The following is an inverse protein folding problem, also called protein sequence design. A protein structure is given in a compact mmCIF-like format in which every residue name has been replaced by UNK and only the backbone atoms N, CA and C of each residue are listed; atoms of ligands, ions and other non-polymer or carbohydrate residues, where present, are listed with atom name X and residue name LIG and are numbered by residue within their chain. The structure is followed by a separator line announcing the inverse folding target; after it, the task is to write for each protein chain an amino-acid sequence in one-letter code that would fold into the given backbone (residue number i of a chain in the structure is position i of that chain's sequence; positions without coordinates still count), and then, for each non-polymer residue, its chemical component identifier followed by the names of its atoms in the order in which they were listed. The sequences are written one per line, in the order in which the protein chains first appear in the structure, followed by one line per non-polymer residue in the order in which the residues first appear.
data_IF_250696045076
#
_entry.id   IF_250696045076
#
_cell.length_a   1.000
_cell.length_b   1.000
_cell.length_c   1.000
_cell.angle_alpha   90.00
_cell.angle_beta   90.00
_cell.angle_gamma   90.00
#
_symmetry.space_group_name_H-M   'P 1'
#
loop_
_entity.id
_entity.type
_entity.pdbx_description
1 polymer ?
#
# COMPACT_ATOMS: atom_id res chain seq x y z
N UNK A 1 21.11 -11.26 -4.91
CA UNK A 1 21.56 -9.99 -4.62
C UNK A 1 21.78 -9.44 -5.57
N UNK A 2 22.28 -9.65 -6.65
CA UNK A 2 22.12 -9.08 -8.12
C UNK A 2 20.94 -8.76 -8.42
N UNK A 3 20.20 -9.34 -8.75
CA UNK A 3 18.59 -8.94 -9.59
C UNK A 3 17.93 -8.24 -8.80
N UNK A 4 17.89 -8.15 -7.41
CA UNK A 4 17.24 -6.63 -6.85
C UNK A 4 17.75 -5.37 -7.06
N UNK A 5 19.12 -5.34 -7.07
CA UNK A 5 19.95 -4.13 -7.38
C UNK A 5 19.55 -3.23 -8.88
N UNK A 6 19.15 -4.23 -9.87
CA UNK A 6 19.27 -3.60 -11.38
C UNK A 6 17.72 -3.66 -11.61
N UNK A 7 16.64 -3.82 -10.84
CA UNK A 7 15.53 -3.27 -10.83
C UNK A 7 14.97 -1.75 -9.51
N UNK A 8 16.23 -1.31 -8.49
CA UNK A 8 15.75 -0.61 -7.60
C UNK A 8 16.53 0.70 -8.49
N UNK A 9 17.24 1.42 -9.78
CA UNK A 9 17.69 2.67 -9.86
C UNK A 9 19.54 2.33 -9.41
N UNK A 10 20.04 3.40 -9.54
CA UNK A 10 21.39 3.96 -9.07
C UNK A 10 21.15 4.01 -8.04
N UNK A 11 20.74 5.21 -7.85
CA UNK A 11 19.84 6.18 -6.41
C UNK A 11 18.84 5.95 -5.85
N UNK A 12 18.09 6.54 -4.90
CA UNK A 12 16.76 6.48 -4.14
C UNK A 12 15.82 7.42 -5.20
N UNK A 13 14.81 7.02 -5.72
CA UNK A 13 14.05 7.80 -6.10
C UNK A 13 14.54 8.00 -7.34
N UNK A 14 15.70 7.27 -7.86
CA UNK A 14 16.48 7.85 -9.42
C UNK A 14 15.25 7.21 -10.89
N UNK A 15 13.95 6.18 -10.77
CA UNK A 15 13.12 5.71 -11.55
C UNK A 15 12.35 7.00 -12.02
N UNK A 16 12.11 7.18 -13.31
CA UNK A 16 11.34 8.10 -13.86
C UNK A 16 9.78 8.03 -13.22
N UNK A 17 9.32 6.58 -13.19
CA UNK A 17 7.94 6.70 -12.76
C UNK A 17 7.79 6.26 -11.14
N UNK A 18 8.60 7.06 -10.12
CA UNK A 18 9.24 6.95 -8.94
C UNK A 18 9.17 8.62 -9.22
N UNK A 19 9.74 8.97 -9.81
CA UNK A 19 10.16 10.57 -9.37
C UNK A 19 8.85 11.43 -9.92
N UNK A 20 7.63 10.83 -10.78
CA UNK A 20 6.43 11.07 -10.91
C UNK A 20 5.35 10.74 -10.10
N UNK A 21 5.57 9.90 -9.32
CA UNK A 21 4.67 8.98 -8.06
C UNK A 21 5.36 10.65 -6.68
N UNK A 22 6.18 11.13 -6.50
CA UNK A 22 6.94 11.78 -5.65
C UNK A 22 6.01 13.24 -5.68
N UNK A 23 6.14 13.12 -7.27
CA UNK A 23 5.60 14.64 -7.62
C UNK A 23 4.02 15.04 -7.14
N UNK A 24 3.04 13.72 -7.71
CA UNK A 24 1.25 13.43 -7.83
C UNK A 24 1.91 13.59 -5.63
N UNK A 25 2.65 13.14 -5.23
CA UNK A 25 2.37 12.64 -3.73
C UNK A 25 2.56 14.41 -3.34
N UNK A 26 3.34 15.23 -3.46
CA UNK A 26 3.76 16.26 -3.22
C UNK A 26 2.66 17.55 -3.96
N UNK A 27 2.30 17.31 -4.97
CA UNK A 27 1.39 18.38 -5.67
C UNK A 27 -0.03 18.15 -5.34
N UNK A 28 -0.47 16.92 -4.54
CA UNK A 28 -1.95 16.97 -4.01
C UNK A 28 -2.12 16.56 -2.26
N UNK A 29 -3.36 17.15 -1.83
CA UNK A 29 -3.48 17.06 -0.29
C UNK A 29 -4.43 16.17 -0.34
N UNK A 30 -3.92 14.68 -0.38
CA UNK A 30 -4.83 13.45 0.17
C UNK A 30 -4.75 13.42 1.71
N UNK A 31 -6.24 13.20 1.90
CA UNK A 31 -6.19 12.35 3.06
C UNK A 31 -5.68 10.72 3.20
N UNK A 32 -5.10 10.16 2.97
CA UNK A 32 -4.64 9.21 2.90
C UNK A 32 -4.19 8.61 1.53
N UNK A 33 -3.52 7.33 1.26
CA UNK A 33 -3.29 6.44 0.62
C UNK A 33 -3.14 5.04 0.15
N UNK A 34 -4.16 4.56 -1.11
CA UNK A 34 -4.01 3.23 -0.87
C UNK A 34 -3.61 2.97 -2.53
N UNK A 35 -2.70 1.54 -1.80
CA UNK A 35 -1.70 1.39 -3.34
C UNK A 35 -2.83 0.12 -3.71
N UNK A 36 -2.71 -0.59 -4.83
CA UNK A 36 -2.88 -1.62 -5.10
C UNK A 36 -1.76 -2.62 -6.05
N UNK A 37 -1.69 -3.83 -5.49
CA UNK A 37 -0.13 -4.76 -5.42
C UNK A 37 -1.18 -6.51 -5.46
N UNK A 38 -0.48 -7.22 -6.55
CA UNK A 38 -0.80 -8.48 -6.81
C UNK A 38 -0.07 -9.47 -5.90
N UNK A 39 -0.52 -10.49 -5.84
CA UNK A 39 0.04 -11.88 -5.03
C UNK A 39 -0.47 -11.53 -3.24
N UNK A 40 -1.75 -11.98 -3.46
CA UNK A 40 -2.48 -11.61 -2.28
C UNK A 40 -3.97 -11.58 -1.99
N UNK A 41 -4.40 -11.62 -0.81
CA UNK A 41 -6.14 -11.13 -0.17
C UNK A 41 -5.47 -10.02 1.02
N UNK A 42 -4.82 -9.26 1.04
CA UNK A 42 -4.56 -8.63 2.46
C UNK A 42 -4.64 -7.01 2.07
N UNK A 43 -4.97 -6.55 3.53
CA UNK A 43 -4.86 -5.27 3.87
C UNK A 43 -3.53 -4.79 4.37
N UNK A 44 -2.44 -4.42 3.63
CA UNK A 44 -1.05 -4.10 4.84
C UNK A 44 -1.45 -2.60 5.71
N UNK A 45 -1.60 -2.36 6.38
CA UNK A 45 -1.65 -1.09 7.37
C UNK A 45 -0.06 -0.75 8.03
N UNK A 46 0.73 0.44 7.42
CA UNK A 46 1.82 0.67 7.58
C UNK A 46 1.64 1.09 9.38
N UNK A 47 3.32 0.82 10.05
CA UNK A 47 3.70 1.81 11.37
C UNK A 47 4.00 2.65 11.23
N UNK A 48 3.18 4.06 11.41
CA UNK A 48 4.21 5.06 11.49
C UNK A 48 4.98 5.26 12.29
N UNK A 49 6.18 5.65 11.89
CA UNK A 49 7.23 5.67 12.83
C UNK A 49 7.54 6.76 14.18
N UNK A 50 5.78 7.50 13.57
CA UNK A 50 6.08 8.67 14.79
C UNK A 50 5.12 8.97 15.80
N UNK A 51 5.66 7.54 16.20
CA UNK A 51 5.32 7.86 17.92
C UNK A 51 3.83 6.83 17.98
N UNK A 52 3.20 5.86 18.72
CA UNK A 52 2.49 5.03 19.74
C UNK A 52 0.71 5.25 19.20
N UNK A 53 0.74 6.93 19.09
CA UNK A 53 -0.42 7.11 18.45
C UNK A 53 -0.94 6.87 17.04
N UNK A 54 -0.07 6.66 15.82
CA UNK A 54 -0.73 6.50 14.95
C UNK A 54 -1.05 4.89 14.43
N UNK A 55 -0.22 3.95 15.28
CA UNK A 55 -1.17 2.32 14.62
C UNK A 55 -2.35 2.47 15.16
N UNK A 56 -2.77 2.97 16.07
CA UNK A 56 -4.39 2.18 16.90
C UNK A 56 -5.27 3.32 15.97
N UNK A 57 -5.18 4.67 15.32
CA UNK A 57 -5.46 4.70 13.89
C UNK A 57 -5.43 4.12 12.52
N UNK A 58 -4.07 3.88 12.08
CA UNK A 58 -4.05 3.00 11.17
C UNK A 58 -4.51 1.90 11.07
N UNK A 59 -4.78 1.15 12.06
CA UNK A 59 -4.79 -0.63 12.43
C UNK A 59 -6.74 -0.25 12.58
N UNK A 60 -7.38 0.94 13.28
CA UNK A 60 -8.79 1.28 13.55
C UNK A 60 -9.43 1.32 11.65
N UNK A 61 -8.70 1.94 11.03
CA UNK A 61 -9.33 2.53 9.38
C UNK A 61 -8.95 1.21 8.50
N UNK A 62 -8.20 0.54 9.14
CA UNK A 62 -7.86 -0.45 8.11
C UNK A 62 -8.73 -1.65 8.66
N UNK A 63 -9.10 -2.01 9.87
CA UNK A 63 -10.13 -3.17 10.28
C UNK A 63 -11.84 -2.09 9.50
N UNK A 64 -11.83 -0.85 9.25
CA UNK A 64 -12.92 -0.44 8.46
C UNK A 64 -12.91 -1.33 7.33
N UNK A 65 -12.00 -0.80 6.61
CA UNK A 65 -11.96 -1.53 5.12
C UNK A 65 -12.14 -2.60 4.98
N UNK A 66 -11.52 -3.84 5.90
CA UNK A 66 -11.57 -5.22 6.30
C UNK A 66 -13.17 -5.89 6.06
N UNK A 67 -14.50 -4.67 6.67
CA UNK A 67 -15.70 -5.10 6.68
C UNK A 67 -16.19 -5.25 5.38
N UNK A 68 -16.18 -4.61 4.30
CA UNK A 68 -16.47 -4.68 3.05
C UNK A 68 -15.40 -6.02 1.94
N UNK A 69 -14.67 -6.02 2.72
CA UNK A 69 -14.02 -7.21 2.11
C UNK A 69 -13.46 -8.62 2.89
N UNK A 70 -13.23 -9.78 2.15
CA UNK A 70 -12.72 -11.41 2.57
C UNK A 70 -11.32 -10.97 2.92
N UNK A 71 -10.74 -9.54 3.00
CA UNK A 71 -9.50 -9.79 2.79
C UNK A 71 -8.65 -9.88 4.45
N UNK A 72 -7.91 -10.66 4.68
CA UNK A 72 -6.94 -10.41 6.11
C UNK A 72 -6.25 -8.83 6.16
N UNK A 73 -5.92 -9.03 7.48
CA UNK A 73 -5.21 -7.63 7.82
C UNK A 73 -3.98 -8.04 8.15
N UNK A 74 -3.17 -7.47 7.45
CA UNK A 74 -1.15 -7.23 8.07
C UNK A 74 -0.75 -6.34 8.08
N UNK A 75 0.24 -6.24 9.80
CA UNK A 75 1.04 -5.35 10.04
C UNK A 75 2.25 -5.31 8.69
N UNK A 76 2.65 -4.83 8.37
CA UNK A 76 3.75 -4.13 7.25
C UNK A 76 5.11 -4.87 8.43
N UNK A 77 5.55 -6.28 8.12
CA UNK A 77 6.81 -6.46 8.63
C UNK A 77 8.19 -6.19 7.96
N UNK A 78 8.57 -4.88 8.30
CA UNK A 78 9.94 -4.94 8.32
C UNK A 78 11.18 -5.18 9.22
N UNK A 79 12.16 -6.21 9.50
CA UNK A 79 12.89 -6.41 10.48
C UNK A 79 13.88 -5.18 10.22
N UNK A 80 14.50 -4.85 11.53
CA UNK A 80 15.26 -4.11 11.90
C UNK A 80 16.71 -4.35 11.04
N UNK A 81 16.89 -5.77 10.11
CA UNK A 81 18.16 -6.20 9.57
C UNK A 81 17.35 -5.38 8.23
N UNK A 82 16.13 -5.51 7.53
CA UNK A 82 15.64 -5.43 6.90
C UNK A 82 15.50 -3.77 6.33
N UNK A 83 15.59 -2.79 6.79
CA UNK A 83 15.51 -1.42 7.21
C UNK A 83 16.97 -1.22 7.38
N UNK A 84 18.42 -1.76 7.76
CA UNK A 84 19.17 -1.92 7.67
C UNK A 84 19.62 -1.79 6.18
N UNK A 85 19.64 -3.19 5.70
CA UNK A 85 19.90 -3.38 4.38
C UNK A 85 19.19 -2.73 3.41
N UNK A 86 17.82 -1.64 3.52
CA UNK A 86 17.35 -1.66 2.55
C UNK A 86 17.09 0.04 2.74
N UNK A 87 17.93 0.67 3.52
CA UNK A 87 18.26 2.38 3.96
C UNK A 87 18.47 2.82 2.89
N UNK A 88 17.41 4.20 2.70
CA UNK A 88 16.85 4.70 1.57
C UNK A 88 15.79 4.19 0.61
N UNK A 89 15.93 2.47 0.56
CA UNK A 89 14.61 2.15 0.04
C UNK A 89 13.03 2.37 0.40
N UNK A 90 12.38 3.05 0.12
CA UNK A 90 10.87 3.09 0.89
C UNK A 90 10.31 2.66 -0.11
N UNK A 91 9.07 2.41 0.27
CA UNK A 91 7.63 1.91 -0.37
C UNK A 91 7.03 3.36 -0.23
N UNK A 92 5.88 3.56 -1.82
CA UNK A 92 5.24 4.44 -1.85
C UNK A 92 4.56 5.42 -0.25
N UNK A 93 3.90 4.16 -0.03
CA UNK A 93 2.94 4.36 1.31
C UNK A 93 3.99 4.66 2.41
N UNK A 94 5.31 4.65 3.12
CA UNK A 94 5.81 4.70 3.78
C UNK A 94 6.40 6.57 3.56
N UNK A 95 6.71 6.55 2.04
CA UNK A 95 6.78 7.60 1.77
C UNK A 95 6.15 8.71 1.48
N UNK A 96 5.03 8.52 1.64
CA UNK A 96 3.63 9.15 1.90
C UNK A 96 2.94 9.13 3.45
N UNK A 97 3.06 8.30 4.35
CA UNK A 97 3.16 8.49 5.59
C UNK A 97 4.15 9.66 5.96
N UNK A 98 5.57 10.08 5.74
CA UNK A 98 6.62 10.47 6.26
C UNK A 98 5.89 11.85 5.90
N UNK A 99 5.85 12.21 4.59
CA UNK A 99 6.10 13.55 3.65
C UNK A 99 4.41 14.24 4.07
N UNK A 100 3.34 13.60 4.34
CA UNK A 100 2.23 13.89 4.66
C UNK A 100 1.52 13.72 5.82
N UNK A 101 1.86 12.98 6.97
CA UNK A 101 1.58 12.41 7.89
C UNK A 101 0.06 12.12 7.75
N UNK A 102 -0.20 11.19 6.40
CA UNK A 102 -1.81 10.63 6.80
C UNK A 102 -1.65 9.35 6.86
N UNK A 103 -2.75 8.76 6.76
CA UNK A 103 -2.28 7.01 7.00
C UNK A 103 -2.09 6.79 4.84
N UNK A 104 -1.70 5.53 4.86
CA UNK A 104 -1.29 4.98 3.82
C UNK A 104 -1.61 2.83 4.02
N UNK A 105 -2.05 2.66 3.04
CA UNK A 105 -2.42 0.88 3.00
C UNK A 105 -1.98 0.32 1.89
N UNK A 106 -1.17 -0.61 1.39
CA UNK A 106 -1.35 -1.56 0.62
C UNK A 106 -2.18 -2.78 0.65
N UNK A 107 -2.87 -2.99 -0.70
CA UNK A 107 -4.35 -3.81 -1.15
C UNK A 107 -3.66 -4.94 -1.94
N UNK A 108 -3.04 -5.93 -1.46
CA UNK A 108 -2.73 -6.97 -2.02
C UNK A 108 -4.11 -7.52 -2.84
N UNK A 109 -4.16 -7.54 -4.10
CA UNK A 109 -5.40 -8.86 -4.95
C UNK A 109 -4.66 -9.77 -5.18
N UNK A 110 -5.49 -10.96 -5.77
CA UNK A 110 -4.85 -12.14 -6.25
C UNK A 110 -4.46 -11.52 -7.34
N UNK A 111 -3.05 -12.72 -7.61
CA UNK A 111 -2.58 -12.77 -8.86
C UNK A 111 -3.46 -13.39 -10.25
N UNK A 112 -3.44 -12.64 -11.19
CA UNK A 112 -4.31 -13.32 -12.32
C UNK A 112 -3.63 -14.77 -12.38
N UNK A 113 -4.58 -15.58 -12.81
CA UNK A 113 -3.98 -16.82 -13.38
C UNK A 113 -3.90 -16.62 -14.74
N UNK A 114 -2.61 -16.85 -15.09
CA UNK A 114 -2.21 -16.51 -16.99
C UNK A 114 -2.69 -17.49 -18.33
N UNK A 115 -3.64 -17.92 -18.51
CA UNK A 115 -4.36 -18.41 -18.75
C UNK A 115 -5.99 -18.02 -19.87
N UNK A 116 -6.06 -16.68 -20.94
CA UNK A 116 -6.58 -16.62 -21.57
C UNK A 116 -8.15 -16.38 -21.34
N UNK A 117 -8.81 -17.74 -21.16
CA UNK A 117 -10.37 -17.13 -20.84
C UNK A 117 -10.56 -16.59 -19.58
N UNK A 118 -10.24 -17.01 -18.75
CA UNK A 118 -10.47 -16.86 -17.58
C UNK A 118 -9.75 -15.29 -16.81
N UNK A 119 -9.22 -14.61 -17.49
CA UNK A 119 -8.65 -13.21 -16.86
C UNK A 119 -9.55 -12.29 -16.53
N UNK A 120 -11.21 -12.41 -17.35
CA UNK A 120 -12.23 -11.48 -17.70
C UNK A 120 -12.52 -11.54 -16.57
N UNK A 121 -13.24 -12.75 -16.11
CA UNK A 121 -14.16 -12.91 -15.06
C UNK A 121 -13.16 -13.01 -14.08
N UNK A 122 -11.92 -13.22 -13.63
CA UNK A 122 -10.97 -12.92 -12.06
C UNK A 122 -11.15 -12.25 -12.33
N UNK A 123 -10.59 -10.84 -13.08
CA UNK A 123 -11.00 -9.27 -12.73
C UNK A 123 -12.24 -8.49 -12.51
N UNK A 124 -13.21 -9.19 -12.94
CA UNK A 124 -14.07 -8.57 -12.15
C UNK A 124 -15.11 -9.27 -10.72
N UNK A 125 -14.18 -10.47 -10.58
CA UNK A 125 -14.41 -10.79 -9.65
C UNK A 125 -13.68 -10.23 -8.08
N UNK A 126 -12.57 -10.07 -9.18
CA UNK A 126 -11.12 -8.97 -7.77
C UNK A 126 -11.98 -8.07 -7.62
N UNK A 127 -12.56 -7.09 -8.98
CA UNK A 127 -13.20 -5.98 -8.59
C UNK A 127 -14.57 -5.58 -7.91
N UNK A 128 -15.27 -6.77 -7.98
CA UNK A 128 -16.82 -6.95 -6.58
C UNK A 128 -15.86 -6.77 -5.34
N UNK A 129 -14.39 -7.58 -5.20
CA UNK A 129 -13.89 -7.74 -3.63
C UNK A 129 -13.88 -6.27 -3.14
N UNK A 130 -13.20 -5.64 -4.17
CA UNK A 130 -12.46 -4.45 -3.59
C UNK A 130 -12.90 -3.07 -4.16
N UNK A 131 -13.72 -2.84 -4.83
CA UNK A 131 -14.33 -1.47 -5.08
C UNK A 131 -14.66 -0.37 -4.04
N UNK A 132 -15.27 -1.41 -3.30
CA UNK A 132 -16.07 -0.73 -1.66
C UNK A 132 -14.82 -0.56 -1.16
N UNK A 133 -13.88 -0.82 -1.19
CA UNK A 133 -12.73 -0.26 -0.03
C UNK A 133 -12.21 1.05 0.71
N UNK A 134 -12.34 2.17 -1.31
CA UNK A 134 -11.97 3.08 -1.33
C UNK A 134 -12.92 3.98 -0.41
N UNK A 135 -14.41 3.62 -0.06
CA UNK A 135 -15.37 4.23 0.02
C UNK A 135 -15.97 3.98 1.29
N UNK A 136 -15.07 2.75 1.92
CA UNK A 136 -15.23 2.57 3.44
C UNK A 136 -14.07 3.32 4.39
N UNK A 137 -13.08 3.48 3.15
CA UNK A 137 -12.06 4.35 3.94
C UNK A 137 -12.20 5.79 4.05
N UNK A 138 -12.67 6.46 3.14
CA UNK A 138 -13.26 7.91 3.12
C UNK A 138 -14.58 7.80 4.36
N UNK A 139 -15.36 7.11 4.23
CA UNK A 139 -16.47 7.24 5.52
C UNK A 139 -15.88 6.33 6.55
N UNK A 140 -14.53 6.17 6.88
CA UNK A 140 -13.90 5.61 8.13
C UNK A 140 -13.14 6.83 9.09
N UNK A 141 -12.88 8.05 7.70
CA UNK A 141 -12.08 9.23 8.21
C UNK A 141 -13.42 10.05 9.00
N UNK A 142 -14.05 9.90 9.08
CA UNK A 142 -15.04 11.02 9.98
C UNK A 142 -15.82 10.34 11.00
N UNK A 143 -15.72 9.30 11.29
CA UNK A 143 -15.68 8.59 12.69
C UNK A 143 -14.21 8.21 13.50
#
# INVERSE_FOLDING_TARGET
VHYIRSRMGEEPASENETKALIRIIQEYDGRGLLTFAQSGREIIYYHCQQGVGSLPKSYRLARHMQKSSSYHLEREQMTESAREKFKGMGTPEQYYIQTKKQPAFRIKVPAQSGNGRGVEEDKKAVYEEIHLLPLEYIFSLDN
#
